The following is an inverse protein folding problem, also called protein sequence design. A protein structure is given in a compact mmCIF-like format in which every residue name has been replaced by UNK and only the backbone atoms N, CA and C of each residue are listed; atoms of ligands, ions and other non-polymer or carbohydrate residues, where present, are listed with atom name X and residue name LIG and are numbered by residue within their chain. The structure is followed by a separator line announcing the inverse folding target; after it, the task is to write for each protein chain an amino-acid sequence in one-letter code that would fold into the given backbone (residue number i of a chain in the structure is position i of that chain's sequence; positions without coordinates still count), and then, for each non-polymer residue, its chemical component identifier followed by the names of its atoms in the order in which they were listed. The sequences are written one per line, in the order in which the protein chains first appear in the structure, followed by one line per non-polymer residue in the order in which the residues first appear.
data_IF_000124999301
#
_entry.id   IF_000124999301
#
_cell.length_a   1.000
_cell.length_b   1.000
_cell.length_c   1.000
_cell.angle_alpha   90.00
_cell.angle_beta   90.00
_cell.angle_gamma   90.00
#
_symmetry.space_group_name_H-M   'P 1'
#
loop_
_entity.id
_entity.type
_entity.pdbx_description
1 polymer ?
#
# COMPACT_ATOMS: atom_id res chain seq x y z
N UNK A 1 24.83 0.76 -4.62
CA UNK A 1 23.60 0.31 -5.36
C UNK A 1 23.52 -1.45 -5.69
N UNK A 2 22.14 -1.64 -4.83
CA UNK A 2 22.37 -2.92 -4.89
C UNK A 2 21.47 -3.46 -6.30
N UNK A 3 22.00 -4.33 -6.97
CA UNK A 3 21.79 -4.95 -8.22
C UNK A 3 20.96 -6.08 -7.95
N UNK A 4 19.61 -5.99 -7.39
CA UNK A 4 18.64 -6.62 -7.14
C UNK A 4 17.48 -7.05 -8.24
N UNK A 5 18.32 -7.12 -9.11
CA UNK A 5 16.98 -7.49 -10.34
C UNK A 5 17.05 -9.07 -11.18
N UNK A 6 15.95 -8.96 -10.67
CA UNK A 6 14.94 -10.56 -11.32
C UNK A 6 14.39 -10.10 -12.31
N UNK A 7 14.80 -9.15 -13.26
CA UNK A 7 15.08 -9.28 -14.98
C UNK A 7 13.81 -8.33 -14.85
N UNK A 8 12.78 -8.14 -13.72
CA UNK A 8 12.04 -7.27 -14.25
C UNK A 8 12.43 -5.56 -13.82
N UNK A 9 11.57 -4.79 -14.79
CA UNK A 9 11.45 -3.70 -13.85
C UNK A 9 10.72 -3.53 -12.40
N UNK A 10 11.49 -3.83 -11.60
CA UNK A 10 10.70 -4.16 -10.39
C UNK A 10 9.51 -3.29 -9.79
N UNK A 11 9.96 -2.07 -9.89
CA UNK A 11 8.72 -1.15 -9.60
C UNK A 11 7.38 -1.49 -9.82
N UNK A 12 7.19 -1.91 -10.75
CA UNK A 12 5.69 -2.64 -11.01
C UNK A 12 5.21 -3.59 -9.34
N UNK A 13 6.33 -4.60 -9.29
CA UNK A 13 5.82 -5.57 -7.98
C UNK A 13 6.07 -4.55 -6.59
N UNK A 14 6.93 -4.12 -6.71
CA UNK A 14 7.01 -2.61 -5.54
C UNK A 14 5.72 -1.99 -5.35
N UNK A 15 4.98 -1.28 -6.53
CA UNK A 15 3.94 -0.74 -5.94
C UNK A 15 2.43 -1.85 -6.19
N UNK A 16 2.74 -3.16 -6.76
CA UNK A 16 1.63 -3.96 -5.79
C UNK A 16 1.97 -4.37 -4.44
N UNK A 17 3.30 -4.40 -4.14
CA UNK A 17 3.47 -4.70 -2.89
C UNK A 17 3.04 -3.83 -1.76
N UNK A 18 3.53 -2.24 -2.03
CA UNK A 18 2.92 -1.01 -1.37
C UNK A 18 0.73 -1.43 -1.17
N UNK A 19 0.54 -1.46 -2.41
CA UNK A 19 -0.87 -1.64 -2.48
C UNK A 19 -1.17 -2.65 -1.51
N UNK A 20 -0.60 -3.99 -1.49
CA UNK A 20 -1.36 -4.89 -0.76
C UNK A 20 -0.99 -4.64 0.65
N UNK A 21 -0.12 -4.13 0.89
CA UNK A 21 0.81 -4.17 2.28
C UNK A 21 -0.25 -2.86 3.32
N UNK A 22 -0.74 -1.70 2.05
CA UNK A 22 -1.42 -0.57 2.75
C UNK A 22 -2.93 -1.14 3.27
N UNK A 23 -3.53 -2.17 1.86
CA UNK A 23 -4.82 -2.60 2.22
C UNK A 23 -5.09 -3.74 3.18
N UNK A 24 -3.57 -4.33 3.51
CA UNK A 24 -4.00 -5.70 4.53
C UNK A 24 -3.59 -4.59 5.66
N UNK A 25 -3.14 -3.61 6.06
CA UNK A 25 -3.01 -3.02 7.55
C UNK A 25 -4.53 -2.09 7.79
N UNK A 26 -5.20 -2.18 6.81
CA UNK A 26 -6.50 -1.20 6.61
C UNK A 26 -7.53 -2.60 7.18
N UNK A 27 -7.53 -3.74 7.20
CA UNK A 27 -7.94 -4.96 7.87
C UNK A 27 -8.24 -4.94 9.74
N UNK A 28 -6.79 -4.67 9.95
CA UNK A 28 -6.56 -4.94 11.43
C UNK A 28 -6.57 -3.69 12.19
N UNK A 29 -6.62 -2.66 11.21
CA UNK A 29 -6.48 -0.94 11.89
C UNK A 29 -8.25 -0.91 12.74
N UNK A 30 -8.65 -1.39 12.15
CA UNK A 30 -10.57 -1.37 12.90
C UNK A 30 -10.47 -2.17 14.06
N UNK A 31 -9.66 -3.32 14.21
CA UNK A 31 -8.97 -3.57 15.95
C UNK A 31 -8.91 -2.92 16.81
N UNK A 32 -7.11 -2.16 16.63
CA UNK A 32 -6.87 -0.86 16.97
C UNK A 32 -7.74 0.04 17.52
N UNK A 33 -8.79 0.62 16.64
CA UNK A 33 -9.70 1.79 16.71
C UNK A 33 -10.60 1.18 18.00
N UNK A 34 -10.71 0.41 18.02
CA UNK A 34 -12.26 -0.22 18.92
C UNK A 34 -11.15 -0.28 20.12
N UNK A 35 -9.53 -0.84 20.26
CA UNK A 35 -8.86 -1.45 21.45
C UNK A 35 -9.35 -0.02 21.90
N UNK A 36 -8.13 1.02 21.37
CA UNK A 36 -7.85 2.20 22.09
C UNK A 36 -9.29 2.81 22.31
N UNK A 37 -10.46 2.96 21.54
CA UNK A 37 -11.75 3.33 21.80
C UNK A 37 -12.17 2.71 23.79
N UNK A 38 -12.24 1.55 23.50
CA UNK A 38 -12.30 0.39 24.55
C UNK A 38 -11.75 0.91 25.87
N UNK A 39 -10.34 1.56 25.66
CA UNK A 39 -9.64 1.83 26.89
C UNK A 39 -9.52 3.39 27.12
N UNK A 40 -10.37 4.57 26.54
CA UNK A 40 -10.67 5.53 26.70
C UNK A 40 -9.34 6.09 25.91
N UNK A 41 -8.72 5.94 25.36
CA UNK A 41 -7.55 6.78 24.43
C UNK A 41 -7.29 7.28 23.56
N UNK A 42 -8.86 8.60 23.27
CA UNK A 42 -8.95 9.09 22.10
C UNK A 42 -7.95 9.20 21.10
N UNK A 43 -6.69 10.23 21.66
CA UNK A 43 -5.86 10.46 20.89
C UNK A 43 -5.36 8.78 19.88
N UNK A 44 -5.65 7.82 20.74
CA UNK A 44 -4.77 6.92 19.88
C UNK A 44 -5.63 6.21 18.93
N UNK A 45 -6.79 6.06 19.59
CA UNK A 45 -7.95 6.05 18.42
C UNK A 45 -7.97 6.89 17.42
N UNK A 46 -7.69 8.31 16.87
CA UNK A 46 -7.47 9.34 16.05
C UNK A 46 -6.56 8.97 15.21
N UNK A 47 -5.36 8.85 15.66
CA UNK A 47 -3.88 8.57 15.37
C UNK A 47 -3.98 7.20 14.49
N UNK A 48 -4.70 6.00 15.02
CA UNK A 48 -5.23 4.79 14.20
C UNK A 48 -6.17 5.15 13.13
N UNK A 49 -6.94 6.12 12.77
CA UNK A 49 -7.76 6.39 11.91
C UNK A 49 -7.21 7.07 10.95
N UNK A 50 -6.18 7.92 11.61
CA UNK A 50 -5.31 8.90 10.36
C UNK A 50 -4.45 7.96 9.71
N UNK A 51 -3.91 6.72 9.95
CA UNK A 51 -3.43 6.11 9.43
C UNK A 51 -4.01 5.31 8.61
N UNK A 52 -5.39 4.67 8.84
CA UNK A 52 -5.87 4.19 8.08
C UNK A 52 -6.80 4.67 6.50
N UNK A 53 -6.55 5.99 6.66
CA UNK A 53 -6.61 7.06 5.94
C UNK A 53 -5.76 6.98 5.01
N UNK A 54 -4.44 7.89 5.83
CA UNK A 54 -3.06 7.22 4.74
C UNK A 54 -3.12 6.29 3.88
N UNK A 55 -3.21 5.19 4.39
CA UNK A 55 -3.22 3.60 3.97
C UNK A 55 -3.79 3.54 2.81
N UNK A 56 -4.95 4.00 2.68
CA UNK A 56 -6.29 4.06 1.62
C UNK A 56 -6.20 4.78 0.57
N UNK A 57 -5.41 6.08 0.99
CA UNK A 57 -4.59 6.58 -0.15
C UNK A 57 -3.67 6.44 -0.65
N UNK A 58 -2.79 5.81 -0.11
CA UNK A 58 -1.42 4.93 -0.58
C UNK A 58 -1.48 3.54 -1.66
N UNK A 59 -2.83 2.62 -1.34
CA UNK A 59 -3.50 2.32 -1.80
C UNK A 59 -3.94 2.56 -3.23
N UNK A 60 -4.79 3.46 -3.15
CA UNK A 60 -5.16 4.00 -4.35
C UNK A 60 -4.34 4.64 -5.47
N UNK A 61 -2.76 5.43 -4.77
CA UNK A 61 -1.88 5.94 -5.41
C UNK A 61 -1.59 5.02 -6.27
N UNK A 62 -0.72 3.76 -5.61
CA UNK A 62 -0.47 2.89 -5.83
C UNK A 62 -1.13 2.00 -7.26
N UNK A 63 -2.47 2.08 -7.20
CA UNK A 63 -3.53 1.06 -8.40
C UNK A 63 -3.36 2.55 -9.62
N UNK A 64 -3.37 3.87 -9.53
CA UNK A 64 -3.44 4.54 -10.19
C UNK A 64 -1.90 4.72 -10.92
N UNK A 65 -0.96 4.53 -10.28
CA UNK A 65 0.87 4.49 -10.67
C UNK A 65 0.64 2.86 -11.54
N UNK A 66 -0.01 1.66 -11.04
CA UNK A 66 0.28 0.68 -12.03
C UNK A 66 -0.94 0.58 -13.00
N UNK A 67 -1.67 1.44 -12.99
CA UNK A 67 -2.54 1.90 -14.40
C UNK A 67 -2.09 2.58 -15.16
N UNK A 68 -1.08 3.61 -15.03
CA UNK A 68 -0.27 4.45 -15.78
C UNK A 68 1.07 3.78 -16.21
N UNK A 69 1.48 2.48 -15.70
CA UNK A 69 2.36 1.45 -15.48
C UNK A 69 1.75 0.64 -17.36
N UNK A 70 0.86 0.35 -16.94
CA UNK A 70 0.10 -0.99 -17.99
C UNK A 70 -0.23 -0.88 -19.21
N UNK A 71 0.31 -0.06 -19.80
CA UNK A 71 0.90 0.14 -21.75
C UNK A 71 2.53 0.71 -21.88
N UNK A 72 2.93 0.34 -20.88
CA UNK A 72 4.67 1.05 -20.98
C UNK A 72 5.60 -0.27 -20.91
N UNK A 73 6.90 0.18 -21.36
CA UNK A 73 7.78 -1.04 -21.25
C UNK A 73 7.89 -1.58 -19.89
N UNK A 74 7.70 -1.10 -18.99
CA UNK A 74 7.93 -1.02 -17.67
C UNK A 74 6.62 -1.69 -17.15
N UNK A 75 5.84 -1.79 -17.77
CA UNK A 75 3.92 -2.29 -17.51
C UNK A 75 3.55 -3.99 -17.70
N UNK A 76 4.39 -4.78 -18.09
CA UNK A 76 4.77 -6.31 -18.32
C UNK A 76 5.32 -7.15 -18.96
N UNK A 77 5.94 -8.29 -19.34
CA UNK A 77 6.96 -9.23 -19.71
C UNK A 77 7.26 -8.48 -20.69
N UNK A 78 8.68 -8.42 -20.99
CA UNK A 78 8.90 -7.99 -22.52
C UNK A 78 9.10 -9.35 -23.48
N UNK A 79 8.02 -9.42 -24.34
CA UNK A 79 7.66 -10.03 -25.08
C UNK A 79 7.88 -10.25 -26.34
N UNK A 80 9.45 -9.88 -26.32
CA UNK A 80 9.88 -10.39 -27.71
C UNK A 80 9.38 -11.39 -28.86
#
# INVERSE_FOLDING_TARGET
MATGETGFADVTFDLISVQYHSLKAGHDYGQYVRDAENAGLDDVASFFREVMEQDSQRAERAHELLRTLAGTEHGGPATT
#
